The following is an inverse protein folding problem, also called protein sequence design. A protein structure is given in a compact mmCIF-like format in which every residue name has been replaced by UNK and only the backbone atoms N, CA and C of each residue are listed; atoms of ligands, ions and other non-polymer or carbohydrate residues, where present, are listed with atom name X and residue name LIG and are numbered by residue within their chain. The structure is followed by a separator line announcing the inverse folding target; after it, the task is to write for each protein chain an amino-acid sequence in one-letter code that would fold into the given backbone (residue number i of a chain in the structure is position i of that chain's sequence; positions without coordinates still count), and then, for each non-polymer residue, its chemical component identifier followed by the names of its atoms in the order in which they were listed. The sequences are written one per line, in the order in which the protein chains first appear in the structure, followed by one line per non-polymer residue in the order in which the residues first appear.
data_IF_202056255046
#
_entry.id   IF_202056255046
#
_cell.length_a   1.000
_cell.length_b   1.000
_cell.length_c   1.000
_cell.angle_alpha   90.00
_cell.angle_beta   90.00
_cell.angle_gamma   90.00
#
_symmetry.space_group_name_H-M   'P 1'
#
loop_
_entity.id
_entity.type
_entity.pdbx_description
1 polymer ?
#
# COMPACT_ATOMS: atom_id res chain seq x y z
N UNK A 1 -16.60 -3.68 -6.76
CA UNK A 1 -15.27 -3.10 -6.96
C UNK A 1 -14.68 -2.74 -5.80
N UNK A 2 -13.73 -3.79 -4.68
CA UNK A 2 -13.61 -3.62 -3.57
C UNK A 2 -12.12 -2.61 -3.09
N UNK A 3 -12.86 -2.39 -1.99
CA UNK A 3 -12.36 -1.19 -1.13
C UNK A 3 -10.15 -1.79 -0.79
N UNK A 4 -9.88 -3.20 -0.93
CA UNK A 4 -8.77 -3.51 -0.72
C UNK A 4 -7.80 -3.22 -1.93
N UNK A 5 -8.10 -2.98 -3.26
CA UNK A 5 -7.07 -2.72 -4.30
C UNK A 5 -7.31 -1.10 -3.84
N UNK A 6 -8.11 -0.43 -3.02
CA UNK A 6 -7.49 1.11 -3.21
C UNK A 6 -6.27 1.36 -1.85
N UNK A 7 -5.95 0.40 -1.20
CA UNK A 7 -4.72 0.49 -0.36
C UNK A 7 -3.72 -0.20 -0.86
N UNK A 8 -3.41 -1.15 -1.95
CA UNK A 8 -2.72 -1.40 -2.39
C UNK A 8 -2.36 -0.34 -3.72
N UNK A 9 -3.19 -0.13 -4.29
CA UNK A 9 -2.72 1.27 -5.30
C UNK A 9 -2.75 2.66 -4.92
N UNK A 10 -2.96 2.76 -3.89
CA UNK A 10 -2.67 4.25 -3.09
C UNK A 10 -1.81 4.86 -2.78
N UNK A 11 -0.32 4.29 -3.34
CA UNK A 11 0.70 5.24 -3.45
C UNK A 11 0.91 5.62 -4.83
N UNK A 12 0.73 5.64 -5.87
CA UNK A 12 0.82 5.71 -7.11
C UNK A 12 -0.08 6.93 -7.34
N UNK A 13 -1.40 7.03 -6.96
CA UNK A 13 -2.40 8.02 -6.97
C UNK A 13 -1.72 9.00 -6.58
N UNK A 14 -1.32 9.50 -5.44
CA UNK A 14 -1.05 11.21 -4.42
C UNK A 14 0.27 11.59 -5.54
N UNK A 15 1.63 10.66 -5.46
CA UNK A 15 2.36 10.96 -6.28
C UNK A 15 2.35 11.96 -7.73
N UNK A 16 1.25 10.88 -8.52
CA UNK A 16 1.07 11.54 -10.03
C UNK A 16 0.28 12.64 -9.99
N UNK A 17 -0.89 12.97 -9.32
CA UNK A 17 -1.57 14.04 -8.73
C UNK A 17 -0.58 15.34 -7.89
N UNK A 18 0.24 14.98 -7.11
CA UNK A 18 0.91 15.96 -6.49
C UNK A 18 1.82 16.43 -7.95
N UNK A 19 2.45 15.67 -8.78
CA UNK A 19 3.51 16.08 -9.76
C UNK A 19 2.63 16.97 -10.83
N UNK A 20 1.12 16.35 -11.15
CA UNK A 20 0.29 16.87 -12.45
C UNK A 20 -0.37 18.27 -11.66
N UNK A 21 -0.44 18.61 -10.63
CA UNK A 21 -0.61 19.82 -9.69
C UNK A 21 0.63 21.27 -9.71
N UNK A 22 1.54 20.87 -9.45
CA UNK A 22 2.80 21.38 -9.58
C UNK A 22 2.49 22.10 -11.18
N UNK A 23 2.90 20.94 -11.85
CA UNK A 23 3.16 21.37 -13.29
C UNK A 23 1.94 22.23 -13.61
N UNK A 24 0.97 21.83 -13.02
CA UNK A 24 -0.09 22.84 -13.78
C UNK A 24 -0.04 24.25 -13.23
N UNK A 25 0.37 24.15 -12.15
CA UNK A 25 0.45 25.59 -11.05
C UNK A 25 1.82 26.24 -11.45
N UNK A 26 2.82 25.52 -11.84
CA UNK A 26 3.88 26.22 -12.92
C UNK A 26 3.22 26.67 -14.00
N UNK A 27 2.70 25.93 -14.93
CA UNK A 27 1.79 26.73 -16.22
C UNK A 27 1.20 27.37 -16.36
N UNK A 28 0.23 27.60 -15.43
CA UNK A 28 -1.53 28.33 -14.86
C UNK A 28 -0.56 29.60 -13.69
N UNK A 29 0.53 29.83 -13.45
CA UNK A 29 0.65 30.84 -12.39
C UNK A 29 0.04 30.65 -11.11
N UNK A 30 -0.32 29.16 -10.79
CA UNK A 30 -1.45 29.20 -9.93
C UNK A 30 -0.59 28.71 -8.72
N UNK A 31 -0.14 30.01 -7.63
CA UNK A 31 0.43 29.59 -6.29
C UNK A 31 0.00 28.28 -5.36
N UNK A 32 -1.65 27.90 -5.58
CA UNK A 32 -2.15 27.38 -4.52
C UNK A 32 -2.23 25.94 -5.11
N UNK A 33 -2.28 25.74 -6.87
CA UNK A 33 -2.14 24.38 -7.27
C UNK A 33 -0.34 24.08 -7.00
N UNK A 34 0.17 24.82 -6.98
CA UNK A 34 1.42 24.81 -6.95
C UNK A 34 1.79 24.16 -5.98
N UNK A 35 1.80 24.87 -4.87
CA UNK A 35 1.66 24.25 -3.21
C UNK A 35 1.22 23.40 -2.78
N UNK A 36 -0.02 22.98 -3.15
CA UNK A 36 -0.72 21.81 -2.90
C UNK A 36 -0.31 20.60 -3.17
N UNK A 37 0.26 20.74 -5.15
CA UNK A 37 1.11 20.14 -5.54
C UNK A 37 2.41 19.42 -4.99
N UNK A 38 3.41 20.37 -4.20
CA UNK A 38 3.87 20.34 -3.88
C UNK A 38 4.09 18.82 -2.44
N UNK A 39 3.24 19.41 -1.50
CA UNK A 39 2.32 19.07 -0.22
C UNK A 39 2.38 17.45 -0.36
N UNK A 40 1.50 17.44 -1.55
CA UNK A 40 1.15 16.05 -1.51
C UNK A 40 2.05 15.18 -2.51
N UNK A 41 3.24 15.46 -3.20
CA UNK A 41 4.47 15.19 -3.62
C UNK A 41 5.67 14.50 -2.33
N UNK A 42 5.84 15.82 -1.48
CA UNK A 42 6.11 15.73 -0.36
C UNK A 42 5.49 14.25 0.63
N UNK A 43 4.00 14.83 0.80
CA UNK A 43 3.74 13.75 1.48
C UNK A 43 3.77 11.94 1.18
N UNK A 44 3.63 11.78 0.03
CA UNK A 44 3.87 10.62 -0.90
C UNK A 44 5.36 10.11 -0.75
N UNK A 45 6.43 11.23 -0.83
CA UNK A 45 7.33 10.50 -0.60
C UNK A 45 8.45 10.00 0.97
N UNK A 46 7.57 11.05 2.04
CA UNK A 46 7.69 11.05 3.01
C UNK A 46 6.81 9.25 3.63
N UNK A 47 5.94 9.36 2.72
CA UNK A 47 5.36 7.98 3.50
C UNK A 47 6.01 6.93 2.52
N UNK A 48 6.71 6.94 2.19
CA UNK A 48 7.52 6.23 0.94
C UNK A 48 9.03 5.61 2.13
N UNK A 49 9.63 6.77 2.44
CA UNK A 49 10.67 6.67 2.94
C UNK A 49 10.48 6.35 4.55
N UNK A 50 9.27 6.64 5.18
CA UNK A 50 9.16 5.87 6.66
C UNK A 50 8.14 4.84 6.69
N UNK A 51 7.99 4.02 5.20
CA UNK A 51 7.41 2.88 5.36
C UNK A 51 8.40 1.83 5.61
N UNK A 52 8.13 1.01 6.88
CA UNK A 52 9.03 0.08 7.25
C UNK A 52 9.22 -1.10 5.57
N UNK A 53 10.44 -1.47 5.36
CA UNK A 53 11.19 -2.57 4.80
C UNK A 53 10.35 -3.68 5.08
N UNK A 54 9.63 -4.07 4.07
CA UNK A 54 8.82 -5.52 4.20
C UNK A 54 9.57 -6.77 4.17
N UNK A 55 10.07 -7.29 5.18
CA UNK A 55 11.18 -8.30 4.83
C UNK A 55 10.28 -9.43 4.72
N UNK A 56 10.52 -10.37 3.58
CA UNK A 56 10.09 -11.75 2.90
C UNK A 56 10.58 -12.69 4.30
N UNK A 57 9.57 -12.47 5.31
CA UNK A 57 9.85 -13.08 6.84
C UNK A 57 9.44 -15.25 6.44
N UNK A 58 8.38 -15.57 5.54
CA UNK A 58 7.96 -16.89 5.42
C UNK A 58 7.48 -16.87 3.90
N UNK A 59 7.36 -17.98 3.09
CA UNK A 59 6.97 -18.28 2.25
C UNK A 59 7.16 -20.01 2.35
N UNK A 60 6.11 -20.49 2.18
CA UNK A 60 5.69 -21.79 2.23
C UNK A 60 4.56 -21.94 0.80
N UNK A 61 4.64 -23.24 0.34
CA UNK A 61 3.70 -23.60 -0.70
C UNK A 61 2.66 -24.71 -0.36
N UNK A 62 1.26 -23.61 -0.27
CA UNK A 62 0.16 -25.05 0.68
C UNK A 62 -0.34 -25.43 -0.61
N UNK A 63 -0.36 -26.70 -0.19
CA UNK A 63 -1.60 -27.87 -1.08
C UNK A 63 -2.83 -27.49 -1.44
N UNK A 64 -3.51 -27.44 -2.56
CA UNK A 64 -5.02 -27.24 -2.71
C UNK A 64 -5.64 -27.83 -1.31
N UNK A 65 -7.04 -27.10 -1.14
CA UNK A 65 -7.55 -27.29 -0.27
C UNK A 65 -7.18 -26.84 1.42
N UNK A 66 -6.21 -25.68 1.28
CA UNK A 66 -5.57 -25.04 2.53
C UNK A 66 -6.36 -23.84 2.81
N UNK A 67 -6.89 -24.04 4.42
CA UNK A 67 -7.15 -22.42 4.16
C UNK A 67 -5.82 -21.45 5.42
N UNK A 68 -5.87 -20.06 4.98
CA UNK A 68 -5.02 -19.50 5.18
C UNK A 68 -5.90 -18.28 6.02
N UNK A 69 -5.64 -18.20 7.34
CA UNK A 69 -6.74 -17.20 7.93
C UNK A 69 -4.99 -15.97 8.58
N UNK A 70 -5.45 -14.98 8.73
CA UNK A 70 -4.78 -13.49 8.83
C UNK A 70 -5.45 -12.92 10.24
N UNK A 71 -4.95 -13.11 11.01
CA UNK A 71 -5.14 -12.35 12.43
C UNK A 71 -4.28 -11.18 12.59
N UNK A 72 -5.32 -9.50 11.68
CA UNK A 72 -4.17 -8.49 12.32
C UNK A 72 -4.64 -7.75 13.55
N UNK A 73 -3.94 -8.69 14.89
CA UNK A 73 -4.26 -7.86 16.05
C UNK A 73 -3.72 -6.47 16.38
N UNK A 74 -2.52 -6.16 15.69
CA UNK A 74 -1.77 -4.96 15.33
C UNK A 74 -1.24 -4.39 13.82
N UNK A 75 -1.19 -3.33 13.87
CA UNK A 75 -1.32 -2.93 12.43
C UNK A 75 0.25 -3.27 12.33
N UNK A 76 0.61 -4.14 11.69
CA UNK A 76 2.42 -4.47 11.40
C UNK A 76 2.49 -5.68 11.90
N UNK A 77 1.98 -5.97 12.70
CA UNK A 77 2.21 -7.25 13.58
C UNK A 77 0.82 -8.55 13.27
N UNK A 78 0.64 -9.28 11.71
CA UNK A 78 0.53 -10.09 11.81
C UNK A 78 0.47 -11.45 12.11
N UNK A 79 -0.41 -12.36 12.94
CA UNK A 79 -0.56 -13.87 13.36
C UNK A 79 -1.22 -14.59 12.13
N UNK A 80 -0.73 -15.60 11.67
CA UNK A 80 -0.68 -16.39 10.22
C UNK A 80 -0.89 -17.59 10.61
N UNK A 81 -2.19 -18.48 10.90
CA UNK A 81 -2.46 -19.38 11.37
C UNK A 81 -3.07 -20.33 9.75
N UNK A 82 -1.87 -21.25 9.49
CA UNK A 82 -2.27 -22.41 8.40
C UNK A 82 -3.22 -23.57 8.53
N UNK A 83 -4.16 -23.98 8.09
CA UNK A 83 -5.36 -25.03 8.48
C UNK A 83 -5.15 -25.75 7.37
N UNK A 84 -3.82 -26.90 7.94
CA UNK A 84 -3.47 -27.92 6.91
C UNK A 84 -5.35 -28.43 6.60
N UNK A 85 -5.57 -29.35 4.98
CA UNK A 85 -6.41 -30.38 4.75
C UNK A 85 -6.25 -31.47 5.83
N UNK A 86 -7.37 -32.12 6.20
CA UNK A 86 -7.16 -33.71 7.06
C UNK A 86 -6.31 -34.87 5.93
N UNK A 87 -6.14 -35.44 6.38
CA UNK A 87 -4.46 -36.58 5.42
C UNK A 87 -6.02 -37.48 4.84
N UNK A 88 -5.34 -37.75 3.44
CA UNK A 88 -5.93 -38.80 2.43
C UNK A 88 -6.70 -40.12 3.11
N UNK A 89 -7.43 -40.87 3.09
CA UNK A 89 -7.49 -41.87 3.99
C UNK A 89 -7.25 -43.51 3.23
#
# INVERSE_FOLDING_TARGET
MNKIMRTLFGTSDLRTLGVNRVWRGLRKGDRRDLYLGAALAFFAWYRASSAPEKELIFRERLAEGSALVIHHRRRGDPQIEVIKPPPPD
#
